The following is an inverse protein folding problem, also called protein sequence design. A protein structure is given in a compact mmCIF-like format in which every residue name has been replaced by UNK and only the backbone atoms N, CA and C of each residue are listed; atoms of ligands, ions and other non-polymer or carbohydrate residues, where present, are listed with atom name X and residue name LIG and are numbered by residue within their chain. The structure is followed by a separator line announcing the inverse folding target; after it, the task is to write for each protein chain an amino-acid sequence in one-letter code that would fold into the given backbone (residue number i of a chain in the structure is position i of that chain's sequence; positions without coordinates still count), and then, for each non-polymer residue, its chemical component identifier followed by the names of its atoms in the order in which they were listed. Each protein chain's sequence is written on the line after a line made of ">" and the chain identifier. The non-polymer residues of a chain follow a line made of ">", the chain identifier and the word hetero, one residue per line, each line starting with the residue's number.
data_IF_202932329447
#
_entry.id   IF_202932329447
#
_cell.length_a   1.000
_cell.length_b   1.000
_cell.length_c   1.000
_cell.angle_alpha   90.00
_cell.angle_beta   90.00
_cell.angle_gamma   90.00
#
_symmetry.space_group_name_H-M   'P 1'
#
loop_
_entity.id
_entity.type
_entity.pdbx_description
1 polymer ?
#
# COMPACT_ATOMS: atom_id res chain seq x y z
N UNK A 1 -23.43 -13.27 8.13
CA UNK A 1 -24.64 -13.50 7.22
C UNK A 1 -24.04 -12.95 5.91
N UNK A 2 -23.58 -13.92 5.03
CA UNK A 2 -22.68 -13.35 3.79
C UNK A 2 -24.37 -13.06 3.06
N UNK A 3 -24.32 -11.91 2.80
CA UNK A 3 -25.60 -11.24 2.20
C UNK A 3 -25.00 -11.36 0.34
N UNK A 4 -26.00 -12.79 -0.07
CA UNK A 4 -25.58 -12.22 -1.69
C UNK A 4 -25.44 -10.59 -2.37
N UNK A 5 -23.99 -10.46 -2.73
CA UNK A 5 -24.16 -8.76 -3.04
C UNK A 5 -24.45 -8.66 -4.26
N UNK A 6 -25.55 -7.76 -4.70
CA UNK A 6 -26.00 -7.11 -6.19
C UNK A 6 -24.53 -6.06 -6.42
N UNK A 7 -24.04 -6.10 -7.17
CA UNK A 7 -22.83 -5.39 -7.86
C UNK A 7 -22.88 -5.61 -9.31
N UNK A 8 -23.50 -4.19 -10.17
CA UNK A 8 -23.63 -4.20 -11.46
C UNK A 8 -24.13 -4.59 -12.18
N UNK A 9 -25.19 -5.22 -11.26
CA UNK A 9 -26.91 -5.65 -11.57
C UNK A 9 -26.55 -7.60 -11.83
N UNK A 10 -25.26 -7.99 -11.55
CA UNK A 10 -25.21 -9.41 -11.10
C UNK A 10 -24.99 -10.14 -9.81
N UNK A 11 -25.57 -10.86 -9.67
CA UNK A 11 -24.95 -11.63 -8.14
C UNK A 11 -23.94 -11.89 -7.94
N UNK A 12 -23.49 -11.30 -7.24
CA UNK A 12 -22.27 -12.45 -6.35
C UNK A 12 -22.59 -13.39 -5.47
N UNK A 13 -21.53 -14.53 -6.11
CA UNK A 13 -21.55 -16.18 -5.06
C UNK A 13 -21.35 -15.33 -3.62
N UNK A 14 -22.01 -16.57 -2.98
CA UNK A 14 -21.61 -16.54 -1.72
C UNK A 14 -20.62 -17.29 -1.13
N UNK A 15 -19.05 -16.60 -1.27
CA UNK A 15 -17.75 -17.46 -1.20
C UNK A 15 -17.32 -18.39 -0.13
N UNK A 16 -18.46 -18.38 0.79
CA UNK A 16 -18.07 -18.80 2.07
C UNK A 16 -18.92 -20.19 1.63
N UNK A 17 -19.43 -20.40 0.35
CA UNK A 17 -20.00 -21.68 -0.09
C UNK A 17 -19.08 -22.23 -1.01
N UNK A 18 -18.46 -21.05 -1.43
CA UNK A 18 -17.06 -21.79 -2.22
C UNK A 18 -15.79 -22.47 -1.71
N UNK A 19 -15.52 -22.41 -0.75
CA UNK A 19 -14.46 -23.26 0.27
C UNK A 19 -14.21 -24.11 0.04
N UNK A 20 -13.67 -25.11 -0.37
CA UNK A 20 -13.55 -26.24 -0.66
C UNK A 20 -11.90 -27.17 -0.23
N UNK A 21 -11.91 -28.11 -0.98
CA UNK A 21 -10.59 -28.73 -0.23
C UNK A 21 -8.86 -28.40 -1.91
N UNK A 22 -9.72 -27.59 -2.40
CA UNK A 22 -9.00 -26.76 -3.74
C UNK A 22 -8.62 -24.96 -3.98
N UNK A 23 -9.49 -25.37 -2.45
CA UNK A 23 -9.00 -23.47 -2.07
C UNK A 23 -7.27 -23.39 -1.49
N UNK A 24 -7.30 -21.96 -2.30
CA UNK A 24 -5.35 -21.89 -1.91
C UNK A 24 -5.02 -21.48 -0.64
N UNK A 25 -4.14 -21.79 0.17
CA UNK A 25 -3.36 -20.83 1.29
C UNK A 25 -3.68 -19.77 1.27
N UNK A 26 -4.29 -18.47 2.25
CA UNK A 26 -4.88 -17.54 2.51
C UNK A 26 -4.31 -17.19 3.27
N UNK A 27 -3.73 -15.15 2.67
CA UNK A 27 -3.39 -14.23 3.89
C UNK A 27 -4.56 -12.99 3.95
N UNK A 28 -5.35 -13.12 5.29
CA UNK A 28 -6.34 -12.38 5.59
C UNK A 28 -6.01 -10.92 6.36
N UNK A 29 -6.71 -9.95 6.18
CA UNK A 29 -6.40 -9.00 7.04
C UNK A 29 -7.91 -7.79 6.75
N UNK A 30 -8.38 -7.30 7.84
CA UNK A 30 -9.28 -6.06 7.94
C UNK A 30 -8.69 -5.70 8.82
N UNK A 31 -9.92 -4.64 9.32
CA UNK A 31 -10.09 -3.67 10.22
C UNK A 31 -11.71 -3.77 11.16
N UNK A 32 -11.51 -3.44 12.56
CA UNK A 32 -12.43 -3.62 13.21
C UNK A 32 -13.73 -2.36 13.31
N UNK A 33 -13.16 -1.39 12.84
CA UNK A 33 -14.02 -0.36 11.86
C UNK A 33 -14.15 -0.01 10.55
N UNK A 34 -13.75 -1.15 9.77
CA UNK A 34 -15.06 -0.82 8.79
C UNK A 34 -16.12 -1.11 8.42
N UNK A 35 -16.98 -0.43 8.34
CA UNK A 35 -18.39 -0.08 8.01
C UNK A 35 -19.30 -0.96 7.07
N UNK A 36 -18.05 -1.04 6.08
CA UNK A 36 -18.99 -1.97 4.79
C UNK A 36 -18.64 -2.98 4.84
N UNK A 37 -17.12 -3.48 5.53
CA UNK A 37 -17.06 -5.03 5.22
C UNK A 37 -16.57 -5.41 6.35
N UNK A 38 -17.88 -5.94 7.22
CA UNK A 38 -17.34 -6.04 9.04
C UNK A 38 -16.46 -7.28 8.61
N UNK A 39 -15.57 -6.97 9.24
CA UNK A 39 -14.29 -8.10 9.58
C UNK A 39 -14.92 -9.10 10.23
N UNK A 40 -16.30 -9.41 10.84
CA UNK A 40 -16.68 -10.79 10.80
C UNK A 40 -17.00 -11.92 9.79
N UNK A 41 -16.95 -11.34 8.35
CA UNK A 41 -16.85 -11.73 7.11
C UNK A 41 -15.84 -12.71 7.23
N UNK A 42 -14.32 -12.00 7.48
CA UNK A 42 -12.88 -12.35 7.52
C UNK A 42 -12.82 -13.85 8.35
N UNK A 43 -13.75 -13.79 9.73
CA UNK A 43 -13.32 -14.46 10.11
C UNK A 43 -14.21 -16.04 10.08
N UNK A 44 -15.32 -15.43 9.32
CA UNK A 44 -15.85 -16.89 8.94
C UNK A 44 -15.43 -17.60 8.35
N UNK A 45 -14.37 -16.38 6.72
CA UNK A 45 -13.58 -17.43 6.03
C UNK A 45 -12.42 -17.89 6.63
N UNK A 46 -11.87 -17.43 7.46
CA UNK A 46 -10.49 -18.28 8.16
C UNK A 46 -11.04 -19.67 8.81
N UNK A 47 -12.21 -18.77 9.54
CA UNK A 47 -13.18 -20.88 9.82
C UNK A 47 -13.03 -21.99 9.09
N UNK A 48 -13.57 -21.20 7.79
CA UNK A 48 -13.91 -22.64 6.67
C UNK A 48 -12.59 -23.16 6.46
N UNK A 49 -11.22 -22.45 6.17
CA UNK A 49 -10.16 -22.55 6.01
C UNK A 49 -9.64 -23.40 7.41
N UNK A 50 -9.79 -23.19 8.07
CA UNK A 50 -9.30 -23.81 9.95
C UNK A 50 -9.77 -25.21 9.12
N UNK A 51 -11.18 -25.31 9.36
CA UNK A 51 -11.82 -26.77 9.55
C UNK A 51 -11.65 -27.90 8.46
N UNK A 52 -11.08 -27.15 7.17
CA UNK A 52 -10.16 -27.61 5.79
C UNK A 52 -9.00 -27.58 6.05
N UNK A 53 -8.48 -27.42 7.13
CA UNK A 53 -6.81 -27.62 7.34
C UNK A 53 -6.15 -26.81 6.39
N UNK A 54 -6.74 -26.04 5.74
CA UNK A 54 -6.10 -24.64 4.60
C UNK A 54 -5.13 -23.94 5.10
N UNK A 55 -3.76 -23.69 4.75
CA UNK A 55 -2.81 -22.75 5.54
C UNK A 55 -3.97 -21.60 5.60
N UNK A 56 -3.36 -20.88 6.64
CA UNK A 56 -3.63 -19.55 6.42
C UNK A 56 -3.28 -19.00 7.61
N UNK A 57 -3.31 -17.62 7.30
CA UNK A 57 -2.47 -15.93 8.19
C UNK A 57 -3.84 -15.53 8.58
N UNK A 58 -3.76 -14.88 9.44
CA UNK A 58 -4.90 -13.25 9.59
C UNK A 58 -4.95 -12.38 10.88
N UNK A 59 -5.14 -11.23 10.39
CA UNK A 59 -4.64 -9.79 11.24
C UNK A 59 -6.04 -9.19 11.07
N UNK A 60 -6.62 -8.86 12.21
CA UNK A 60 -7.38 -7.74 12.30
C UNK A 60 -7.16 -6.56 13.10
N UNK A 61 -6.81 -5.50 12.40
CA UNK A 61 -6.41 -4.42 12.79
C UNK A 61 -7.71 -3.80 13.87
N UNK A 62 -7.33 -3.04 15.38
CA UNK A 62 -8.66 -2.38 15.81
C UNK A 62 -9.27 -1.23 15.06
N UNK A 63 -8.12 -0.65 14.35
CA UNK A 63 -8.75 0.72 13.69
C UNK A 63 -8.28 0.40 12.54
N UNK A 64 -9.39 1.29 11.75
CA UNK A 64 -9.47 1.74 10.43
C UNK A 64 -10.84 1.65 9.52
N UNK A 65 -10.74 2.46 8.34
CA UNK A 65 -12.46 1.88 7.74
C UNK A 65 -12.05 1.36 6.47
N UNK A 66 -13.16 1.06 5.57
CA UNK A 66 -13.09 0.53 4.52
C UNK A 66 -11.72 1.39 3.31
N UNK A 67 -11.59 0.29 2.77
CA UNK A 67 -10.45 0.48 1.56
C UNK A 67 -9.17 1.28 2.55
N UNK A 68 -9.09 0.98 3.84
CA UNK A 68 -7.43 2.06 4.13
C UNK A 68 -5.99 0.93 3.15
N UNK A 69 -6.35 0.38 2.49
CA UNK A 69 -5.08 0.20 1.26
C UNK A 69 -4.09 -0.10 2.07
N UNK A 70 -2.83 0.14 1.56
CA UNK A 70 -1.49 -0.26 2.57
C UNK A 70 -1.39 0.97 3.59
N UNK A 71 -2.02 1.76 4.06
CA UNK A 71 -2.42 2.59 5.58
C UNK A 71 -1.30 3.40 5.60
N UNK A 72 -0.35 3.38 4.70
CA UNK A 72 0.49 4.89 4.23
C UNK A 72 -0.06 5.94 4.47
N UNK A 73 1.50 6.91 4.62
CA UNK A 73 0.86 8.57 4.18
C UNK A 73 0.63 8.65 3.15
N UNK A 74 0.93 7.98 2.23
CA UNK A 74 1.05 8.08 0.70
C UNK A 74 -0.39 8.58 -0.37
N UNK A 75 -0.99 7.43 0.90
CA UNK A 75 -2.64 7.12 -0.08
C UNK A 75 -3.48 7.62 1.27
N UNK A 76 -3.33 8.49 2.52
CA UNK A 76 -3.91 8.83 3.52
C UNK A 76 -5.08 9.89 3.14
N UNK A 77 -5.95 9.83 3.47
CA UNK A 77 -7.47 11.15 3.17
C UNK A 77 -7.69 11.14 4.13
N UNK A 78 -9.42 12.08 4.07
CA UNK A 78 -10.00 12.21 5.44
C UNK A 78 -10.49 10.93 5.68
N UNK A 79 -10.89 9.88 5.18
CA UNK A 79 -11.87 9.08 5.48
C UNK A 79 -11.05 7.93 5.92
N UNK A 80 -9.53 7.77 5.25
CA UNK A 80 -8.58 6.96 5.88
C UNK A 80 -7.67 7.57 6.26
N UNK A 81 -7.07 8.06 7.46
CA UNK A 81 -6.09 8.48 7.54
C UNK A 81 -4.93 8.06 7.77
N UNK A 82 -3.55 8.41 7.67
CA UNK A 82 -2.29 7.59 7.85
C UNK A 82 -2.68 6.51 9.32
N UNK A 83 -2.94 5.47 8.99
CA UNK A 83 -2.75 4.27 10.28
C UNK A 83 -1.20 3.16 9.68
N UNK A 84 -0.01 4.27 10.65
CA UNK A 84 1.06 2.97 10.56
C UNK A 84 0.77 1.57 11.38
N UNK A 85 -0.18 1.31 12.15
CA UNK A 85 -0.36 0.28 13.04
C UNK A 85 -0.89 -1.15 11.58
N UNK A 86 -1.84 -0.26 10.93
CA UNK A 86 -2.44 -1.49 9.85
C UNK A 86 -1.49 -1.37 8.73
N UNK A 87 -0.53 -0.56 8.48
CA UNK A 87 0.17 -0.65 7.09
C UNK A 87 1.58 -1.80 7.29
N UNK A 88 1.49 -2.16 8.27
CA UNK A 88 2.42 -3.67 8.89
C UNK A 88 2.16 -4.83 8.11
N UNK A 89 1.05 -4.79 7.43
CA UNK A 89 -0.03 -6.34 7.15
C UNK A 89 1.01 -6.60 5.64
N UNK A 90 1.44 -5.96 4.80
CA UNK A 90 2.33 -5.64 3.97
C UNK A 90 3.38 -6.89 3.67
N UNK A 91 3.90 -6.50 5.21
CA UNK A 91 5.25 -7.08 5.04
C UNK A 91 5.07 -8.42 6.03
N UNK A 92 3.61 -9.17 7.10
CA UNK A 92 3.47 -10.16 6.86
C UNK A 92 3.10 -10.89 5.89
N UNK A 93 1.97 -9.93 5.03
CA UNK A 93 1.68 -11.10 3.76
C UNK A 93 3.16 -11.00 3.10
N UNK A 94 4.01 -10.84 2.90
CA UNK A 94 5.06 -10.84 2.08
C UNK A 94 6.02 -12.28 3.04
N UNK A 95 6.05 -12.08 4.18
CA UNK A 95 6.27 -13.41 5.11
C UNK A 95 5.49 -14.74 5.03
N UNK A 96 4.43 -14.71 4.78
CA UNK A 96 3.38 -15.70 4.83
C UNK A 96 3.63 -16.37 3.37
N UNK A 97 3.85 -15.50 2.11
CA UNK A 97 4.02 -15.73 0.81
C UNK A 97 5.39 -16.59 0.52
N UNK A 98 6.66 -15.96 1.14
CA UNK A 98 7.79 -16.43 1.16
C UNK A 98 7.72 -18.20 1.75
N UNK A 99 7.00 -17.95 3.10
CA UNK A 99 6.77 -19.64 3.68
C UNK A 99 5.78 -20.24 2.79
N UNK A 100 4.60 -20.09 2.04
CA UNK A 100 3.95 -20.76 1.19
C UNK A 100 4.95 -21.60 -0.02
N UNK A 101 5.81 -20.23 -0.21
CA UNK A 101 6.43 -20.81 -1.35
C UNK A 101 7.34 -21.02 -1.69
N UNK A 102 8.00 -21.88 -0.25
CA UNK A 102 9.39 -22.43 0.05
C UNK A 102 10.37 -21.06 -0.64
N UNK A 103 10.32 -20.18 -1.41
CA UNK A 103 11.13 -18.79 -1.93
C UNK A 103 11.38 -18.06 -1.39
N UNK A 104 12.70 -17.57 -1.09
CA UNK A 104 13.04 -16.25 -0.27
C UNK A 104 12.17 -15.20 -1.59
N UNK A 105 11.17 -15.19 -1.38
CA UNK A 105 10.91 -13.80 -2.07
C UNK A 105 11.75 -12.57 -1.79
N UNK A 106 12.89 -12.41 -2.15
CA UNK A 106 13.54 -10.72 -2.24
C UNK A 106 12.42 -10.34 -2.03
N UNK A 107 12.21 -9.42 -0.66
CA UNK A 107 12.01 -7.91 0.08
C UNK A 107 13.30 -7.52 -1.29
N UNK A 108 13.20 -6.87 -2.48
CA UNK A 108 14.36 -5.86 -2.76
C UNK A 108 14.90 -5.94 -1.99
N UNK A 109 16.59 -6.11 -1.48
CA UNK A 109 16.66 -5.02 -0.64
C UNK A 109 16.80 -3.82 -1.67
N UNK A 110 16.34 -2.48 -0.79
CA UNK A 110 16.06 -1.21 -1.36
C UNK A 110 17.12 -1.15 -2.20
N UNK A 111 16.71 -1.03 -3.61
CA UNK A 111 17.61 -1.22 -4.54
C UNK A 111 18.73 -0.20 -4.12
N UNK A 112 20.04 -0.04 -3.98
CA UNK A 112 20.99 0.56 -3.58
C UNK A 112 21.01 1.21 -5.17
N UNK A 113 19.86 2.58 -5.56
CA UNK A 113 19.92 3.49 -5.81
C UNK A 113 20.81 3.77 -6.91
N UNK A 114 21.44 3.27 -7.77
CA UNK A 114 22.83 3.86 -8.32
C UNK A 114 22.59 5.15 -9.28
N UNK A 115 21.34 4.82 -9.64
CA UNK A 115 20.97 6.06 -10.69
C UNK A 115 19.99 7.00 -10.06
N UNK A 116 19.95 8.54 -9.75
CA UNK A 116 18.66 9.26 -9.54
C UNK A 116 18.32 9.70 -10.57
N UNK A 117 16.85 9.69 -10.92
CA UNK A 117 15.81 10.27 -12.12
C UNK A 117 14.53 11.16 -11.60
N UNK A 118 14.61 12.28 -12.38
CA UNK A 118 13.54 12.93 -12.08
C UNK A 118 11.79 12.09 -12.17
N UNK A 119 11.89 11.06 -12.57
CA UNK A 119 10.58 9.86 -12.72
C UNK A 119 10.64 9.35 -11.05
N UNK A 120 11.84 9.08 -10.26
CA UNK A 120 11.30 8.87 -9.08
C UNK A 120 10.57 9.46 -8.34
N UNK A 121 10.12 8.68 -7.51
CA UNK A 121 9.11 9.94 -6.06
C UNK A 121 9.92 10.81 -5.14
N UNK A 122 9.29 12.28 -5.32
CA UNK A 122 9.56 12.83 -4.53
C UNK A 122 10.67 12.74 -2.94
N UNK A 123 9.65 11.60 -2.24
CA UNK A 123 9.72 11.11 -1.29
C UNK A 123 11.13 10.34 -1.28
N UNK A 124 10.80 9.41 -2.10
CA UNK A 124 12.75 8.43 -2.31
C UNK A 124 13.55 9.43 -2.65
N UNK A 125 13.53 10.29 -3.06
CA UNK A 125 14.72 11.03 -3.59
C UNK A 125 15.12 12.31 -2.05
N UNK A 126 14.10 12.72 -1.67
CA UNK A 126 14.85 13.42 -0.25
C UNK A 126 14.90 12.24 1.02
N UNK A 127 14.18 11.15 1.31
CA UNK A 127 14.32 10.38 2.35
C UNK A 127 16.07 9.44 1.67
N UNK A 128 16.30 9.66 0.53
CA UNK A 128 17.99 9.06 0.61
C UNK A 128 18.41 9.77 0.50
N UNK A 129 19.56 9.91 1.47
CA UNK A 129 20.77 10.96 1.80
C UNK A 129 21.65 11.71 0.32
N UNK A 130 22.11 10.61 -0.31
CA UNK A 130 23.20 11.31 -1.65
C UNK A 130 22.14 12.23 -2.51
N UNK A 131 20.83 11.54 -2.91
CA UNK A 131 20.09 12.50 -3.38
C UNK A 131 18.96 13.41 -2.80
N UNK A 132 18.85 13.49 -1.60
CA UNK A 132 18.63 14.98 -0.51
C UNK A 132 19.69 15.71 -0.68
N UNK A 133 20.86 15.84 -0.80
CA UNK A 133 22.01 16.44 -1.10
C UNK A 133 21.95 17.26 -2.08
N UNK A 134 21.93 16.53 -3.17
CA UNK A 134 22.02 17.31 -4.20
C UNK A 134 20.48 17.67 -4.91
N UNK A 135 19.26 17.50 -4.46
CA UNK A 135 18.00 18.48 -4.32
C UNK A 135 18.00 19.61 -3.28
N UNK A 136 18.77 19.55 -2.67
CA UNK A 136 18.79 20.76 -1.55
C UNK A 136 20.16 21.57 -2.01
N UNK A 137 20.44 20.81 -3.63
CA UNK A 137 22.25 22.09 -3.79
C UNK A 137 21.44 22.64 -5.34
N UNK A 138 20.53 21.69 -6.11
CA UNK A 138 20.39 21.74 -7.18
C UNK A 138 18.64 22.59 -7.53
N UNK A 139 17.90 21.87 -6.37
CA UNK A 139 16.39 22.33 -6.54
C UNK A 139 15.87 22.68 -5.08
N UNK A 140 16.45 23.19 -4.29
CA UNK A 140 16.11 24.27 -3.09
C UNK A 140 14.81 24.48 -2.64
N UNK A 141 14.14 25.01 -4.05
CA UNK A 141 12.83 25.47 -3.85
C UNK A 141 11.97 24.23 -3.95
N UNK A 142 12.60 22.73 -4.45
CA UNK A 142 11.51 21.70 -4.09
C UNK A 142 11.81 21.39 -2.61
N UNK A 143 12.34 20.89 -1.48
CA UNK A 143 12.41 20.77 -0.57
C UNK A 143 11.15 22.21 0.13
N UNK A 144 11.23 23.17 -0.44
CA UNK A 144 10.53 23.73 0.58
C UNK A 144 9.34 23.91 0.17
N UNK A 145 8.84 23.58 -1.12
CA UNK A 145 7.79 23.03 -1.61
C UNK A 145 7.16 21.96 -0.57
N UNK A 146 7.86 20.37 -0.60
CA UNK A 146 7.72 19.48 -0.14
C UNK A 146 6.65 20.17 1.47
N UNK A 147 7.79 20.95 1.98
CA UNK A 147 7.01 20.85 3.28
C UNK A 147 5.64 22.22 3.78
N UNK A 148 5.41 22.42 2.51
CA UNK A 148 4.28 23.41 2.17
C UNK A 148 2.90 22.54 1.87
N UNK A 149 3.44 21.55 1.58
CA UNK A 149 2.51 20.51 0.17
C UNK A 149 3.51 19.30 0.42
N UNK A 150 2.96 18.71 1.41
CA UNK A 150 3.69 17.18 2.44
C UNK A 150 2.91 15.68 1.21
N UNK A 151 1.83 16.38 0.84
CA UNK A 151 1.35 15.46 -0.38
C UNK A 151 1.94 15.13 -1.30
N UNK A 152 2.88 15.84 -2.12
CA UNK A 152 3.33 15.90 -3.41
C UNK A 152 5.07 14.99 -3.25
N UNK A 153 5.64 14.14 -2.39
CA UNK A 153 5.80 13.63 -1.69
C UNK A 153 5.94 12.16 -2.51
N UNK A 154 4.26 12.05 -2.82
CA UNK A 154 3.87 10.34 -3.61
C UNK A 154 4.14 10.54 -5.04
N UNK A 155 4.27 12.02 -5.67
CA UNK A 155 4.43 11.66 -6.95
C UNK A 155 6.30 12.24 -7.17
N UNK A 156 6.22 12.07 -8.67
CA UNK A 156 7.68 12.50 -9.12
C UNK A 156 7.89 13.78 -9.28
N UNK A 157 9.38 14.29 -9.65
CA UNK A 157 9.82 15.68 -10.06
C UNK A 157 8.82 16.04 -11.41
N UNK A 158 9.18 15.32 -12.58
CA UNK A 158 8.80 15.37 -13.95
C UNK A 158 7.15 15.63 -13.85
N UNK A 159 6.57 14.71 -12.81
CA UNK A 159 5.13 15.28 -12.42
C UNK A 159 4.55 16.37 -11.59
N UNK A 160 5.13 16.73 -11.10
CA UNK A 160 4.95 17.98 -10.20
C UNK A 160 5.59 19.39 -11.54
N UNK A 161 6.26 18.78 -12.42
CA UNK A 161 6.68 20.10 -13.04
C UNK A 161 5.98 20.09 -14.15
N UNK A 162 5.26 19.16 -14.48
CA UNK A 162 3.77 19.04 -15.32
C UNK A 162 2.32 19.49 -14.60
N UNK A 163 1.94 19.53 -13.81
CA UNK A 163 1.07 19.84 -13.25
C UNK A 163 1.45 21.53 -12.51
N UNK A 164 2.78 21.81 -12.22
CA UNK A 164 3.00 23.39 -11.61
C UNK A 164 3.37 24.08 -12.90
N UNK A 165 2.80 23.91 -13.93
CA UNK A 165 3.54 24.76 -15.13
C UNK A 165 4.75 25.14 -15.00
N UNK A 166 5.44 24.37 -14.99
CA UNK A 166 7.11 24.54 -15.15
C UNK A 166 7.63 25.29 -13.57
N UNK A 167 7.43 24.58 -12.68
CA UNK A 167 7.58 24.97 -11.74
C UNK A 167 9.74 25.41 -11.17
N UNK A 168 9.96 24.36 -12.06
CA UNK A 168 11.72 24.47 -12.05
C UNK A 168 12.24 24.38 -13.46
N UNK A 169 13.41 25.22 -13.34
CA UNK A 169 14.36 25.25 -14.57
C UNK A 169 14.88 24.64 -15.52
N UNK A 170 14.36 24.16 -16.73
CA UNK A 170 15.11 23.25 -17.80
C UNK A 170 16.28 22.88 -17.67
N UNK A 171 16.89 23.95 -17.20
CA UNK A 171 18.47 23.87 -17.29
C UNK A 171 19.01 23.18 -15.95
N UNK A 172 18.38 23.75 -14.90
CA UNK A 172 18.62 22.72 -13.73
C UNK A 172 18.35 21.32 -13.45
N UNK A 173 17.09 20.57 -14.11
CA UNK A 173 16.22 19.41 -14.21
C UNK A 173 16.99 18.46 -15.26
N UNK A 174 17.69 19.29 -16.11
CA UNK A 174 19.09 18.55 -17.08
C UNK A 174 20.61 18.61 -16.44
N UNK A 175 20.92 19.10 -15.07
CA UNK A 175 21.99 19.14 -14.40
C UNK A 175 22.18 17.65 -13.71
#
# INVERSE_FOLDING_TARGET
>A
FSVPGKALGMELPDLLQQVDDQTPPAFLFATQGDHLVPATQSLQFATLLAERKIPYEMHIFAYGDHGFSTGSRHIANPQNPENPESAVWQGMALGFLNHIFNHDVLVPAPEEVKEFCLDMKIGTLLDTPQSAALIQQLLPELAQYVQQEPGSRGISVNDLQFYSNKMFDEEKLAA
#
